data_IF_953462486815
#
_entry.id   IF_953462486815
#
_cell.length_a   1.000
_cell.length_b   1.000
_cell.length_c   1.000
_cell.angle_alpha   90.00
_cell.angle_beta   90.00
_cell.angle_gamma   90.00
#
_symmetry.space_group_name_H-M   'P 1'
#
loop_
_entity.id
_entity.type
_entity.pdbx_description
1 polymer ?
#
# COMPACT_ATOMS: atom_id res chain seq x y z
N UNK A 1 -33.72 -42.81 -24.19
CA UNK A 1 -32.95 -41.90 -22.80
C UNK A 1 -32.17 -41.86 -22.72
N UNK A 2 -31.79 -40.36 -22.68
CA UNK A 2 -30.88 -39.92 -22.53
C UNK A 2 -30.48 -39.11 -20.81
N UNK A 3 -29.46 -39.61 -20.49
CA UNK A 3 -29.30 -39.28 -19.09
C UNK A 3 -28.71 -38.26 -18.84
N UNK A 4 -29.19 -36.96 -18.46
CA UNK A 4 -28.69 -35.64 -18.59
C UNK A 4 -27.51 -35.67 -17.12
N UNK A 5 -26.08 -35.30 -17.55
CA UNK A 5 -25.61 -35.57 -16.20
C UNK A 5 -25.82 -34.17 -15.93
N UNK A 6 -26.41 -34.02 -14.58
CA UNK A 6 -26.35 -32.99 -13.23
C UNK A 6 -24.98 -32.18 -13.12
N UNK A 7 -24.39 -31.11 -13.89
CA UNK A 7 -22.94 -30.73 -13.53
C UNK A 7 -23.20 -29.66 -12.19
N UNK A 8 -23.95 -30.20 -11.37
CA UNK A 8 -24.04 -29.02 -9.97
C UNK A 8 -22.39 -28.77 -9.89
N UNK A 9 -21.89 -27.60 -9.99
CA UNK A 9 -20.42 -27.57 -9.88
C UNK A 9 -20.68 -27.06 -8.11
N UNK A 10 -20.19 -28.01 -7.40
CA UNK A 10 -20.04 -27.46 -5.71
C UNK A 10 -19.28 -26.49 -5.81
N UNK A 11 -19.81 -25.08 -5.15
CA UNK A 11 -18.98 -24.22 -4.54
C UNK A 11 -18.50 -24.69 -3.71
N UNK A 12 -17.31 -24.90 -3.25
CA UNK A 12 -16.83 -25.16 -1.94
C UNK A 12 -16.09 -23.92 -1.38
N UNK A 13 -17.55 -23.45 -0.70
CA UNK A 13 -16.40 -22.46 0.35
C UNK A 13 -15.77 -22.90 1.53
N UNK A 14 -14.49 -22.59 2.03
CA UNK A 14 -13.66 -22.36 2.41
C UNK A 14 -14.74 -21.99 3.71
N UNK A 15 -14.21 -22.56 4.78
CA UNK A 15 -15.00 -22.17 6.63
C UNK A 15 -13.77 -22.14 7.05
N UNK A 16 -13.65 -20.86 7.34
CA UNK A 16 -12.70 -20.90 8.70
C UNK A 16 -13.41 -20.86 9.99
N UNK A 17 -12.93 -22.34 10.81
CA UNK A 17 -13.45 -22.20 11.73
C UNK A 17 -12.38 -21.67 13.18
N UNK A 18 -12.92 -21.01 14.13
CA UNK A 18 -12.36 -20.37 15.06
C UNK A 18 -12.69 -20.93 16.62
N UNK A 19 -11.59 -21.45 17.28
CA UNK A 19 -11.95 -21.33 18.84
C UNK A 19 -11.15 -19.94 19.42
N UNK A 20 -11.77 -19.43 20.39
CA UNK A 20 -11.13 -18.62 20.78
C UNK A 20 -11.09 -18.90 22.76
N UNK A 21 -10.96 -17.95 23.26
CA UNK A 21 -10.69 -18.12 24.73
C UNK A 21 -9.64 -18.59 25.47
N UNK A 22 -8.41 -18.89 24.56
CA UNK A 22 -6.97 -18.94 24.95
C UNK A 22 -6.68 -17.35 25.33
N UNK A 23 -5.71 -17.11 26.02
CA UNK A 23 -5.20 -15.78 25.93
C UNK A 23 -3.90 -15.69 25.16
N UNK A 24 -3.51 -14.56 24.53
CA UNK A 24 -2.10 -14.09 23.77
C UNK A 24 -0.67 -14.66 24.46
N UNK A 25 0.24 -15.30 24.01
CA UNK A 25 1.38 -15.40 24.31
C UNK A 25 2.39 -16.11 23.96
N UNK A 26 3.34 -15.08 24.14
CA UNK A 26 4.64 -15.48 23.10
C UNK A 26 5.26 -14.35 22.26
N UNK A 27 5.94 -14.67 21.21
CA UNK A 27 6.16 -13.61 19.97
C UNK A 27 6.01 -13.87 18.68
N UNK A 28 5.74 -12.59 17.47
CA UNK A 28 5.58 -12.97 15.98
C UNK A 28 6.58 -11.84 15.75
N UNK A 29 6.29 -11.91 13.82
CA UNK A 29 7.38 -10.80 13.51
C UNK A 29 6.20 -10.62 12.20
N UNK A 30 6.32 -9.40 12.17
CA UNK A 30 5.34 -8.29 11.31
C UNK A 30 5.73 -8.75 9.39
N UNK A 31 4.96 -9.08 8.73
CA UNK A 31 5.70 -9.39 7.25
C UNK A 31 5.70 -7.79 6.87
N UNK A 32 6.65 -7.91 5.57
CA UNK A 32 6.34 -7.17 4.62
C UNK A 32 5.20 -6.55 4.44
N UNK A 33 5.34 -4.66 3.82
CA UNK A 33 4.26 -3.92 3.52
C UNK A 33 3.64 -4.58 2.50
N UNK A 34 2.51 -4.84 1.44
CA UNK A 34 1.55 -4.95 0.66
C UNK A 34 1.26 -3.48 -0.01
N UNK A 35 1.13 -2.75 0.62
CA UNK A 35 0.70 -1.26 0.32
C UNK A 35 1.66 -0.34 -0.18
N UNK A 36 3.53 -1.41 0.48
CA UNK A 36 4.81 -0.71 -0.17
C UNK A 36 5.11 -1.61 -1.28
N UNK A 37 5.01 -2.51 -0.89
CA UNK A 37 5.48 -3.55 -2.00
C UNK A 37 5.14 -3.21 -3.51
N UNK A 38 3.60 -3.16 -3.68
CA UNK A 38 3.19 -3.14 -5.22
C UNK A 38 3.80 -1.81 -5.32
N UNK A 39 3.66 -0.40 -4.93
CA UNK A 39 4.65 0.86 -5.85
C UNK A 39 6.28 0.01 -6.17
N UNK A 40 6.74 -0.29 -4.80
CA UNK A 40 8.19 -0.46 -5.47
C UNK A 40 8.64 -1.65 -6.15
N UNK A 41 7.35 -2.57 -6.95
CA UNK A 41 7.46 -3.57 -7.60
C UNK A 41 7.30 -2.80 -9.06
N UNK A 42 6.42 -1.75 -9.29
CA UNK A 42 6.41 -0.66 -10.52
C UNK A 42 7.64 0.29 -10.61
N UNK A 43 8.01 0.48 -9.41
CA UNK A 43 9.47 1.01 -9.88
C UNK A 43 10.47 0.50 -10.53
N UNK A 44 10.37 -1.11 -10.27
CA UNK A 44 11.52 -1.82 -11.17
C UNK A 44 11.39 -1.95 -12.96
N UNK A 45 10.24 -1.47 -13.06
CA UNK A 45 10.19 -1.08 -14.31
C UNK A 45 10.49 0.27 -15.24
N UNK A 46 11.33 0.98 -14.36
CA UNK A 46 11.94 2.05 -14.32
C UNK A 46 13.33 2.28 -15.32
N UNK A 47 13.92 0.75 -14.73
CA UNK A 47 15.44 0.31 -15.12
C UNK A 47 15.43 -0.91 -15.73
N UNK A 48 16.92 -0.82 -16.59
CA UNK A 48 17.25 -2.08 -17.31
C UNK A 48 17.97 -3.15 -15.96
N UNK A 49 18.13 -4.11 -15.96
CA UNK A 49 18.17 -5.20 -14.89
C UNK A 49 17.48 -5.80 -14.33
N UNK A 50 18.49 -6.42 -13.06
CA UNK A 50 17.60 -7.08 -12.21
C UNK A 50 17.40 -6.25 -11.25
N UNK A 51 16.17 -5.86 -10.57
CA UNK A 51 15.95 -5.70 -9.07
C UNK A 51 15.29 -6.33 -8.14
N UNK A 52 16.29 -6.46 -7.07
CA UNK A 52 15.91 -7.44 -5.84
C UNK A 52 14.82 -6.56 -4.71
N UNK A 53 13.88 -6.98 -4.23
CA UNK A 53 13.21 -6.41 -3.52
C UNK A 53 13.06 -7.67 -2.27
N UNK A 54 13.65 -7.47 -1.08
CA UNK A 54 13.58 -8.20 0.08
C UNK A 54 12.31 -8.10 1.25
N UNK A 55 11.46 -8.87 1.97
CA UNK A 55 10.50 -8.71 2.81
C UNK A 55 8.57 -8.14 1.50
N UNK A 56 8.90 -8.96 0.55
CA UNK A 56 7.60 -8.93 0.11
C UNK A 56 6.57 -9.69 0.22
N UNK A 57 5.42 -10.03 0.75
CA UNK A 57 4.50 -10.75 1.66
C UNK A 57 4.15 -11.40 0.11
N UNK A 58 4.18 -13.20 0.18
CA UNK A 58 3.49 -14.05 -0.71
C UNK A 58 1.91 -13.80 -0.28
N UNK A 59 1.27 -13.08 -1.22
CA UNK A 59 -0.10 -12.47 -0.96
C UNK A 59 -0.72 -12.46 -2.13
N UNK A 60 -1.80 -12.83 -2.62
CA UNK A 60 -2.83 -12.64 -3.74
C UNK A 60 -2.55 -11.28 -4.72
N UNK A 61 -2.58 -10.40 -4.21
CA UNK A 61 -2.27 -9.37 -4.61
C UNK A 61 -0.82 -9.00 -5.92
N UNK A 62 0.34 -9.58 -4.64
CA UNK A 62 1.72 -9.43 -5.52
C UNK A 62 1.45 -10.94 -6.37
N UNK A 63 0.84 -11.91 -6.50
CA UNK A 63 1.29 -12.56 -7.31
C UNK A 63 0.59 -11.98 -8.88
N UNK A 64 -0.84 -11.17 -8.47
CA UNK A 64 -1.68 -10.85 -9.42
C UNK A 64 -0.72 -9.66 -10.40
N UNK A 65 -0.19 -8.77 -9.67
CA UNK A 65 0.54 -7.80 -9.93
C UNK A 65 2.00 -8.47 -10.93
N UNK A 66 2.36 -9.13 -10.36
CA UNK A 66 3.58 -9.59 -11.06
C UNK A 66 3.35 -10.27 -12.35
N UNK A 67 1.81 -10.82 -12.60
CA UNK A 67 0.95 -10.80 -13.85
C UNK A 67 1.05 -9.71 -14.74
N UNK A 68 0.59 -9.18 -14.02
CA UNK A 68 0.39 -7.89 -14.94
C UNK A 68 1.97 -7.29 -15.22
N UNK A 69 2.66 -7.24 -14.70
CA UNK A 69 4.31 -6.54 -14.62
C UNK A 69 4.99 -7.75 -15.89
N UNK A 70 4.41 -8.80 -15.98
CA UNK A 70 4.67 -9.72 -16.86
C UNK A 70 4.74 -9.80 -18.18
N UNK A 71 3.21 -9.21 -18.65
CA UNK A 71 2.68 -9.01 -19.83
C UNK A 71 3.65 -8.07 -20.65
N UNK A 72 4.01 -7.16 -19.95
CA UNK A 72 5.23 -5.94 -20.59
C UNK A 72 6.55 -6.73 -21.47
N UNK A 73 7.09 -8.38 -20.60
CA UNK A 73 8.06 -8.75 -21.08
C UNK A 73 9.19 -8.82 -20.05
N UNK A 74 8.76 -8.19 -18.98
CA UNK A 74 9.32 -8.11 -17.51
C UNK A 74 9.37 -10.04 -17.30
N UNK A 75 10.58 -10.13 -16.47
CA UNK A 75 10.47 -12.03 -15.87
C UNK A 75 10.50 -11.29 -14.33
N UNK A 76 10.14 -11.85 -13.63
CA UNK A 76 9.52 -11.82 -12.48
C UNK A 76 9.85 -13.14 -11.35
N UNK A 77 10.76 -12.90 -10.64
CA UNK A 77 10.48 -14.26 -9.15
C UNK A 77 10.93 -13.86 -8.29
N UNK A 78 9.58 -14.76 -7.62
CA UNK A 78 9.16 -14.75 -6.14
C UNK A 78 9.79 -15.85 -5.39
N UNK A 79 10.11 -15.91 -4.46
CA UNK A 79 10.66 -17.12 -3.36
C UNK A 79 10.37 -16.61 -2.11
N UNK A 80 8.90 -17.73 -1.80
CA UNK A 80 7.90 -17.45 -0.84
C UNK A 80 8.59 -17.93 0.41
N UNK A 81 9.91 -18.47 0.78
CA UNK A 81 10.85 -18.81 1.27
C UNK A 81 11.83 -17.93 2.53
N UNK A 82 12.11 -16.95 1.57
CA UNK A 82 12.79 -15.64 1.96
C UNK A 82 12.34 -14.98 1.55
N UNK A 83 11.09 -14.90 1.05
CA UNK A 83 10.08 -13.23 0.89
C UNK A 83 10.88 -12.10 -0.34
N UNK A 84 11.76 -12.79 -1.11
CA UNK A 84 12.33 -11.89 -1.99
C UNK A 84 11.66 -12.31 -3.23
N UNK A 85 12.02 -10.86 -4.07
CA UNK A 85 10.97 -10.99 -5.31
C UNK A 85 12.30 -9.68 -5.86
N UNK A 86 12.68 -10.93 -7.36
CA UNK A 86 13.73 -10.22 -8.16
C UNK A 86 12.79 -9.76 -9.76
N UNK A 87 13.44 -8.85 -9.66
CA UNK A 87 12.19 -8.29 -11.37
C UNK A 87 13.44 -7.63 -12.09
N UNK A 88 13.15 -7.76 -13.36
CA UNK A 88 14.12 -7.69 -14.48
C UNK A 88 13.16 -6.93 -16.21
N UNK A 89 13.40 -5.87 -15.86
CA UNK A 89 12.66 -5.24 -17.21
C UNK A 89 12.99 -4.70 -18.35
N UNK A 90 14.80 -5.27 -18.43
CA UNK A 90 15.56 -5.29 -19.88
C UNK A 90 14.82 -5.65 -20.70
N UNK A 91 13.40 -6.64 -20.97
CA UNK A 91 13.35 -7.07 -22.11
C UNK A 91 11.68 -6.31 -22.00
N UNK A 92 11.19 -5.51 -21.44
CA UNK A 92 10.23 -4.60 -21.34
C UNK A 92 10.31 -4.00 -23.03
N UNK A 93 8.62 -4.66 -23.92
CA UNK A 93 8.42 -3.47 -24.88
C UNK A 93 7.46 -4.29 -25.09
N UNK A 94 6.20 -4.52 -24.38
CA UNK A 94 4.95 -4.41 -24.44
C UNK A 94 4.43 -3.00 -22.89
N UNK A 95 3.74 -2.03 -23.85
CA UNK A 95 3.81 -0.70 -22.95
C UNK A 95 1.91 -1.07 -22.83
N UNK A 96 1.53 -2.18 -22.13
CA UNK A 96 0.00 -2.54 -21.84
C UNK A 96 -0.06 -2.95 -20.60
N UNK A 97 -1.27 -2.82 -19.87
CA UNK A 97 -1.36 -3.56 -18.82
C UNK A 97 -3.43 -3.85 -19.36
N UNK A 98 -3.48 -5.27 -19.41
CA UNK A 98 -4.84 -5.71 -20.35
C UNK A 98 -5.73 -5.85 -18.59
N UNK A 99 -7.25 -5.11 -19.47
CA UNK A 99 -8.44 -5.43 -18.96
C UNK A 99 -8.58 -6.60 -17.52
N UNK A 100 -7.87 -7.83 -18.20
CA UNK A 100 -7.96 -9.13 -17.85
C UNK A 100 -7.82 -9.32 -16.17
N UNK A 101 -6.49 -8.52 -16.40
CA UNK A 101 -5.71 -8.50 -15.41
C UNK A 101 -5.93 -7.40 -14.22
N UNK A 102 -6.46 -6.03 -14.97
CA UNK A 102 -6.06 -4.57 -14.28
C UNK A 102 -7.30 -4.60 -13.06
N UNK A 103 -8.38 -5.44 -13.98
CA UNK A 103 -9.72 -5.44 -12.86
C UNK A 103 -9.91 -6.80 -11.68
N UNK A 104 -8.60 -6.87 -11.65
CA UNK A 104 -8.51 -7.96 -10.13
C UNK A 104 -8.24 -7.32 -9.12
N UNK A 105 -7.60 -5.59 -9.61
CA UNK A 105 -6.56 -5.20 -8.54
C UNK A 105 -6.17 -3.50 -8.94
N UNK A 106 -6.93 -2.61 -8.35
CA UNK A 106 -6.45 -1.28 -8.51
C UNK A 106 -5.19 -0.96 -8.58
N UNK A 107 -4.66 -1.47 -7.76
CA UNK A 107 -2.86 -1.04 -7.50
C UNK A 107 -1.98 -1.20 -8.90
N UNK A 108 -2.68 -1.89 -10.17
CA UNK A 108 -2.11 -2.22 -11.24
C UNK A 108 -2.16 -1.09 -12.05
N UNK A 109 -2.65 -0.03 -11.61
CA UNK A 109 -3.48 1.57 -12.32
C UNK A 109 -1.52 2.09 -12.21
N UNK A 110 -0.87 1.88 -11.45
CA UNK A 110 0.36 1.91 -11.26
C UNK A 110 1.34 2.02 -12.67
N UNK A 111 1.19 0.89 -13.75
CA UNK A 111 1.44 0.67 -14.96
C UNK A 111 1.56 2.06 -15.67
N UNK A 112 -0.01 2.83 -15.53
CA UNK A 112 0.15 4.52 -16.44
C UNK A 112 1.25 5.01 -16.43
N UNK A 113 2.21 5.51 -14.84
CA UNK A 113 3.37 6.18 -14.35
C UNK A 113 4.08 5.35 -14.77
N UNK A 114 4.07 3.60 -14.73
CA UNK A 114 5.70 3.05 -14.88
C UNK A 114 5.93 3.31 -16.65
N UNK A 115 5.32 2.90 -17.44
CA UNK A 115 5.41 2.48 -19.02
C UNK A 115 5.36 4.15 -19.54
N UNK A 116 4.62 5.36 -18.72
CA UNK A 116 4.88 6.69 -19.64
C UNK A 116 6.21 6.95 -18.76
N UNK A 117 6.89 6.82 -17.69
CA UNK A 117 8.07 6.73 -17.43
C UNK A 117 9.15 6.29 -18.13
N UNK A 118 9.09 4.96 -18.28
CA UNK A 118 9.79 4.32 -18.96
C UNK A 118 10.17 4.52 -20.90
N UNK A 119 9.24 4.45 -21.17
CA UNK A 119 9.48 4.64 -22.66
C UNK A 119 7.74 5.53 -23.20
N UNK A 120 7.82 6.34 -22.28
CA UNK A 120 6.86 7.75 -23.00
C UNK A 120 5.70 7.11 -23.95
N UNK A 121 5.08 5.82 -23.65
CA UNK A 121 4.05 5.38 -23.89
C UNK A 121 2.65 4.43 -22.78
N UNK A 122 1.86 4.25 -22.97
CA UNK A 122 1.12 3.64 -22.30
C UNK A 122 -0.46 3.07 -22.59
N UNK A 123 -0.71 1.89 -22.89
CA UNK A 123 -1.84 1.82 -22.61
C UNK A 123 -2.50 0.54 -21.85
N UNK A 124 -3.23 1.33 -20.76
CA UNK A 124 -3.48 0.87 -19.34
C UNK A 124 -5.34 0.76 -19.08
N UNK A 125 -5.87 -0.63 -18.39
CA UNK A 125 -7.08 -0.07 -18.70
C UNK A 125 -7.44 0.37 -17.63
N UNK A 126 -8.56 0.97 -17.01
CA UNK A 126 -9.41 1.86 -16.41
C UNK A 126 -9.62 0.74 -15.08
N UNK A 127 -9.29 0.69 -13.89
CA UNK A 127 -9.78 -0.34 -12.57
C UNK A 127 -11.12 -0.05 -12.68
N UNK A 128 -11.27 -1.91 -12.65
CA UNK A 128 -12.67 -2.54 -12.99
C UNK A 128 -14.01 -1.81 -12.32
N UNK A 129 -15.09 -1.04 -13.22
CA UNK A 129 -16.38 -1.00 -12.86
C UNK A 129 -17.15 -0.64 -11.93
N UNK A 130 -16.47 0.52 -11.24
CA UNK A 130 -17.44 1.16 -10.42
C UNK A 130 -17.93 1.69 -11.10
N UNK A 131 -19.44 1.51 -11.35
CA UNK A 131 -20.49 2.09 -12.21
C UNK A 131 -20.84 2.99 -11.11
N UNK A 132 -20.56 3.81 -9.65
CA UNK A 132 -20.64 4.37 -8.17
C UNK A 132 -19.52 5.12 -8.30
N UNK A 133 -20.11 6.73 -8.87
CA UNK A 133 -19.10 7.78 -7.82
C UNK A 133 -17.84 8.60 -9.56
N UNK A 134 -17.38 9.39 -8.98
CA UNK A 134 -16.40 10.04 -9.80
C UNK A 134 -15.02 8.78 -10.15
N UNK A 135 -15.00 8.40 -10.86
CA UNK A 135 -13.73 7.60 -10.95
C UNK A 135 -12.17 7.63 -10.23
N UNK A 136 -11.83 7.20 -9.19
CA UNK A 136 -10.53 7.80 -8.64
C UNK A 136 -9.02 7.83 -9.03
N UNK A 137 -9.28 7.31 -10.70
CA UNK A 137 -8.10 8.05 -11.08
C UNK A 137 -7.80 8.91 -11.60
N UNK A 138 -9.13 9.83 -11.73
CA UNK A 138 -8.63 11.53 -12.77
C UNK A 138 -7.68 12.26 -11.93
N UNK A 139 -7.10 11.73 -10.77
CA UNK A 139 -5.88 12.54 -10.06
C UNK A 139 -4.33 12.47 -10.99
N UNK A 140 -4.42 10.71 -11.14
CA UNK A 140 -3.55 10.08 -11.98
C UNK A 140 -3.63 10.95 -12.86
N UNK A 141 -4.46 11.24 -13.84
CA UNK A 141 -4.79 11.31 -15.28
C UNK A 141 -4.37 13.15 -15.44
N UNK A 142 -4.88 13.93 -14.66
CA UNK A 142 -4.54 15.17 -14.18
C UNK A 142 -3.07 15.42 -14.16
N UNK A 143 -2.45 14.56 -13.25
CA UNK A 143 -0.94 14.63 -13.28
C UNK A 143 -0.07 14.22 -14.16
N UNK A 144 -0.52 13.19 -15.26
CA UNK A 144 -0.02 12.87 -16.24
C UNK A 144 -0.20 14.04 -17.71
N UNK A 145 -1.30 14.84 -17.68
CA UNK A 145 -1.28 15.84 -18.33
C UNK A 145 -0.45 16.79 -18.23
N UNK A 146 -0.23 17.20 -17.01
CA UNK A 146 0.58 18.04 -16.58
C UNK A 146 2.00 18.16 -16.21
N UNK A 147 2.57 16.98 -16.66
CA UNK A 147 3.95 16.58 -17.53
C UNK A 147 3.46 16.33 -18.97
N UNK A 148 2.96 16.62 -19.44
CA UNK A 148 2.67 16.55 -20.96
C UNK A 148 2.64 15.63 -21.59
N UNK A 149 1.68 14.84 -20.55
CA UNK A 149 1.09 13.68 -21.42
C UNK A 149 -0.40 13.90 -21.94
N UNK A 150 -0.44 13.46 -23.19
CA UNK A 150 -1.78 13.11 -24.02
C UNK A 150 -2.16 12.07 -24.13
N UNK A 151 -3.38 12.14 -23.30
CA UNK A 151 -4.15 10.91 -22.54
C UNK A 151 -5.32 11.07 -23.59
N UNK A 152 -6.07 9.88 -24.27
CA UNK A 152 -7.38 9.62 -24.42
C UNK A 152 -8.22 8.58 -23.96
N UNK A 153 -9.13 8.49 -23.94
CA UNK A 153 -10.25 7.42 -23.46
C UNK A 153 -10.31 6.61 -24.68
N UNK A 154 -10.17 5.05 -24.51
CA UNK A 154 -10.80 4.27 -26.24
C UNK A 154 -11.63 2.80 -25.08
N UNK A 155 -12.17 3.00 -25.04
CA UNK A 155 -13.45 1.18 -24.63
C UNK A 155 -12.57 1.09 -23.56
N UNK A 156 -12.59 1.81 -22.72
CA UNK A 156 -12.70 1.81 -21.44
C UNK A 156 -11.04 1.87 -20.79
N UNK A 157 -9.92 1.64 -21.90
CA UNK A 157 -8.35 2.02 -21.75
C UNK A 157 -8.02 3.50 -21.47
N UNK A 158 -7.09 3.89 -20.86
CA UNK A 158 -6.25 5.33 -21.06
C UNK A 158 -5.23 4.90 -22.06
N UNK A 159 -5.68 5.87 -23.11
CA UNK A 159 -4.28 5.79 -24.15
C UNK A 159 -3.58 6.92 -23.73
N UNK A 160 -1.95 6.49 -23.55
CA UNK A 160 -1.34 7.63 -23.17
C UNK A 160 0.48 7.61 -24.36
N UNK A 161 0.77 9.07 -24.31
CA UNK A 161 1.96 9.27 -25.07
C UNK A 161 2.51 10.55 -24.38
N UNK A 162 3.70 10.61 -24.44
CA UNK A 162 4.16 11.81 -24.07
C UNK A 162 4.90 12.54 -25.60
N UNK A 163 4.53 13.47 -26.12
CA UNK A 163 5.20 13.96 -27.41
C UNK A 163 6.39 14.05 -27.67
N UNK A 164 7.25 13.31 -28.90
CA UNK A 164 8.88 13.21 -28.55
C UNK A 164 9.54 12.34 -27.68
N UNK A 165 8.68 11.32 -26.86
CA UNK A 165 9.13 10.19 -26.56
C UNK A 165 9.71 10.30 -24.96
N UNK A 166 9.32 11.51 -24.49
CA UNK A 166 9.53 11.71 -22.88
C UNK A 166 8.85 12.93 -22.38
N UNK A 167 8.26 12.80 -21.26
CA UNK A 167 7.49 13.92 -20.64
C UNK A 167 8.56 14.85 -19.95
N UNK A 168 7.38 15.99 -19.63
CA UNK A 168 8.48 17.51 -19.44
C UNK A 168 7.52 17.19 -17.83
N UNK A 169 8.73 17.65 -16.99
CA UNK A 169 8.36 18.67 -15.65
C UNK A 169 7.69 19.48 -15.97
N UNK A 170 6.82 19.43 -14.45
CA UNK A 170 5.08 20.40 -14.20
C UNK A 170 5.15 20.47 -13.30
N UNK A 171 4.28 21.51 -12.89
CA UNK A 171 3.96 21.38 -11.45
C UNK A 171 1.78 20.51 -11.26
N UNK A 172 1.89 20.09 -10.27
CA UNK A 172 1.11 18.77 -10.30
C UNK A 172 0.48 19.07 -8.55
N UNK A 173 -0.53 19.46 -8.43
CA UNK A 173 -1.54 19.76 -7.37
C UNK A 173 -2.54 18.60 -7.28
N UNK A 174 -2.55 17.55 -5.95
CA UNK A 174 -3.24 16.56 -5.68
C UNK A 174 -4.35 17.30 -4.98
N UNK A 175 -5.98 17.45 -5.23
CA UNK A 175 -7.12 17.62 -4.33
C UNK A 175 -7.94 16.65 -4.84
N UNK A 176 -8.30 16.56 -3.53
CA UNK A 176 -7.78 16.34 -2.36
C UNK A 176 -6.38 15.28 -2.80
N UNK A 177 -5.66 15.27 -1.42
CA UNK A 177 -4.42 14.55 -1.45
C UNK A 177 -4.60 12.84 -1.74
N UNK A 178 -3.71 12.09 -2.58
CA UNK A 178 -3.67 11.13 -2.87
C UNK A 178 -2.79 10.29 -2.69
N UNK A 179 -2.59 8.59 -2.27
CA UNK A 179 -0.98 8.25 -2.04
C UNK A 179 -0.96 7.60 -3.28
N UNK A 180 -2.13 6.88 -4.00
CA UNK A 180 -2.02 6.23 -5.18
C UNK A 180 -1.35 7.13 -6.56
N UNK A 181 -2.41 8.60 -6.30
CA UNK A 181 -1.70 9.84 -7.58
C UNK A 181 -0.75 9.79 -7.39
N UNK A 182 0.29 10.16 -6.00
CA UNK A 182 1.74 10.89 -5.92
C UNK A 182 2.63 9.94 -6.46
N UNK A 183 2.00 8.56 -5.75
CA UNK A 183 3.40 7.42 -6.15
C UNK A 183 3.02 6.89 -7.46
N UNK A 184 1.89 7.37 -8.41
CA UNK A 184 1.69 7.35 -9.66
C UNK A 184 2.55 8.07 -10.70
N UNK A 185 2.12 9.71 -10.18
CA UNK A 185 2.58 11.10 -10.66
C UNK A 185 4.74 10.37 -10.58
N UNK A 186 5.14 10.35 -9.81
CA UNK A 186 6.43 10.44 -9.11
C UNK A 186 6.64 9.23 -9.95
N UNK A 187 6.60 8.10 -10.47
CA UNK A 187 6.97 7.25 -11.52
C UNK A 187 7.03 7.59 -12.78
N UNK A 188 6.46 8.74 -13.10
CA UNK A 188 6.70 9.48 -14.74
C UNK A 188 7.03 10.92 -14.23
N UNK A 189 7.87 10.87 -12.94
CA UNK A 189 8.21 12.44 -12.81
C UNK A 189 9.75 12.31 -12.69
N UNK A 190 10.13 11.23 -12.39
CA UNK A 190 11.86 10.70 -12.27
C UNK A 190 12.40 10.73 -13.35
N UNK A 191 11.66 10.51 -14.84
CA UNK A 191 12.48 10.12 -15.72
C UNK A 191 12.07 11.51 -16.79
N UNK A 192 11.07 12.41 -16.37
CA UNK A 192 10.55 13.50 -16.50
C UNK A 192 11.88 14.19 -17.63
N UNK A 193 12.04 15.32 -18.31
CA UNK A 193 12.86 16.35 -18.63
C UNK A 193 12.53 17.41 -17.79
N UNK A 194 13.20 17.95 -16.92
CA UNK A 194 13.74 18.81 -16.15
C UNK A 194 12.94 18.85 -14.78
N UNK A 195 12.33 19.65 -14.14
CA UNK A 195 12.07 19.95 -12.98
C UNK A 195 10.40 19.75 -12.65
N UNK A 196 9.59 18.41 -11.60
CA UNK A 196 8.72 18.25 -11.21
C UNK A 196 8.37 19.09 -9.79
N UNK A 197 7.03 19.94 -9.60
CA UNK A 197 7.16 20.29 -8.14
C UNK A 197 5.35 19.23 -8.02
N UNK A 198 5.49 18.05 -6.77
CA UNK A 198 4.14 17.54 -6.93
C UNK A 198 3.51 18.58 -5.22
N UNK A 199 2.52 19.42 -5.64
CA UNK A 199 1.88 20.06 -3.81
C UNK A 199 1.01 19.17 -4.03
N UNK A 200 0.63 18.88 -2.38
CA UNK A 200 -0.52 18.34 -1.73
C UNK A 200 -0.13 17.26 -2.02
N UNK A 201 0.80 16.77 -1.93
CA UNK A 201 1.35 15.26 -2.07
C UNK A 201 0.87 14.20 -0.39
N UNK A 202 1.16 13.30 -0.88
CA UNK A 202 0.68 12.36 0.18
C UNK A 202 2.05 11.89 1.21
N UNK A 203 2.09 11.89 2.16
CA UNK A 203 2.75 11.91 3.39
C UNK A 203 2.79 10.21 4.35
N UNK A 204 2.05 9.50 3.82
CA UNK A 204 2.14 8.10 4.12
C UNK A 204 3.36 7.72 4.42
N UNK A 205 3.61 6.66 5.21
CA UNK A 205 4.78 5.91 5.18
C UNK A 205 5.27 5.26 3.88
N UNK A 206 4.16 5.04 3.00
CA UNK A 206 4.12 4.13 1.76
C UNK A 206 5.09 5.21 1.02
N UNK A 207 4.66 6.18 0.61
CA UNK A 207 4.82 7.57 -0.33
C UNK A 207 6.70 7.82 0.47
N UNK A 208 6.75 7.58 1.49
CA UNK A 208 8.15 7.87 2.07
C UNK A 208 8.79 7.15 1.50
N UNK A 209 8.64 5.72 1.83
CA UNK A 209 9.60 4.17 1.00
C UNK A 209 9.77 4.21 -0.12
N UNK A 210 8.47 4.34 -1.15
CA UNK A 210 8.60 4.45 -2.21
C UNK A 210 9.64 5.10 -2.88
N UNK A 211 9.73 6.80 -2.37
CA UNK A 211 11.03 7.61 -2.85
C UNK A 211 12.00 7.34 -2.24
N UNK A 212 12.50 6.59 -1.29
CA UNK A 212 13.36 6.22 -0.78
C UNK A 212 14.08 5.22 -1.44
N UNK A 213 13.54 4.26 -1.91
CA UNK A 213 13.58 3.45 -3.00
C UNK A 213 14.38 3.89 -4.44
N UNK A 214 13.41 4.99 -4.74
CA UNK A 214 14.01 5.65 -6.19
C UNK A 214 14.66 6.32 -6.11
N UNK A 215 15.00 7.06 -4.85
CA UNK A 215 16.61 8.02 -4.64
C UNK A 215 17.58 6.76 -4.25
N UNK A 216 17.15 5.82 -4.29
CA UNK A 216 18.49 4.60 -4.27
C UNK A 216 18.70 4.09 -6.09
N UNK A 217 17.92 4.04 -6.73
CA UNK A 217 17.72 4.10 -7.87
C UNK A 217 18.62 5.02 -8.83
N UNK A 218 18.63 6.22 -8.29
CA UNK A 218 19.30 7.35 -8.86
C UNK A 218 18.67 8.64 -8.73
N UNK A 219 17.20 8.59 -8.36
CA UNK A 219 16.22 9.52 -8.92
C UNK A 219 16.65 10.69 -7.80
N UNK A 220 16.09 11.78 -8.05
CA UNK A 220 16.42 13.01 -7.23
C UNK A 220 15.38 13.31 -6.83
N UNK A 221 15.00 13.10 -5.65
CA UNK A 221 13.73 13.75 -4.92
C UNK A 221 13.82 14.58 -4.06
N UNK A 222 13.51 15.82 -3.41
CA UNK A 222 13.20 16.34 -1.94
C UNK A 222 11.95 16.91 -2.02
N UNK A 223 12.21 16.89 -0.12
CA UNK A 223 10.69 16.90 0.16
C UNK A 223 9.64 15.80 0.77
N UNK A 224 10.83 14.33 0.96
CA UNK A 224 10.40 13.90 1.45
C UNK A 224 9.36 13.98 2.93
N UNK A 225 8.08 12.86 2.87
CA UNK A 225 7.59 13.15 4.09
C UNK A 225 6.58 14.36 4.73
N UNK A 226 6.70 15.46 3.22
CA UNK A 226 6.40 16.97 3.18
C UNK A 226 5.14 16.81 2.19
N UNK A 227 3.81 18.10 2.64
CA UNK A 227 3.24 17.96 1.71
C UNK A 227 3.89 18.26 -0.28
N UNK A 228 4.62 18.95 -0.15
CA UNK A 228 5.29 19.20 -1.10
C UNK A 228 6.67 18.24 -1.68
N UNK A 229 6.94 17.67 -3.04
CA UNK A 229 7.82 17.32 -3.18
C UNK A 229 8.48 17.55 -4.43
N UNK A 230 9.57 18.01 -4.59
CA UNK A 230 10.24 18.45 -5.50
C UNK A 230 11.47 17.44 -6.64
N UNK A 231 11.23 17.09 -7.83
CA UNK A 231 11.43 16.40 -8.37
C UNK A 231 12.29 16.53 -9.78
N UNK A 232 13.91 16.71 -9.47
CA UNK A 232 14.49 16.80 -10.95
C UNK A 232 14.86 15.47 -11.36
N UNK A 233 14.00 15.26 -12.75
CA UNK A 233 13.68 14.29 -13.69
C UNK A 233 15.57 14.20 -13.81
N UNK A 234 15.76 12.54 -14.29
CA UNK A 234 17.25 12.17 -14.94
C UNK A 234 17.09 11.13 -16.11
N UNK A 235 17.92 11.41 -16.72
CA UNK A 235 18.20 10.58 -18.00
C UNK A 235 17.54 8.88 -17.74
N UNK A 236 18.42 8.48 -16.64
CA UNK A 236 18.79 6.85 -16.37
C UNK A 236 17.85 6.80 -14.85
N UNK A 237 17.51 5.54 -14.58
CA UNK A 237 17.72 5.42 -13.20
C UNK A 237 18.38 3.84 -13.14
N UNK A 238 19.09 3.49 -11.92
CA UNK A 238 19.94 2.16 -11.73
C UNK A 238 19.62 0.81 -11.30
N UNK A 239 19.10 -0.29 -11.70
CA UNK A 239 19.09 -1.71 -10.70
C UNK A 239 19.03 -1.03 -8.93
N UNK A 240 18.17 -1.48 -8.16
CA UNK A 240 19.31 -1.72 -6.47
C UNK A 240 18.41 -3.08 -5.79
N UNK A 241 19.37 -3.37 -4.98
CA UNK A 241 18.83 -4.32 -3.95
C UNK A 241 18.09 -3.05 -2.65
N UNK A 242 16.67 -3.45 -2.44
CA UNK A 242 15.41 -2.99 -1.49
C UNK A 242 15.31 -3.57 -0.75
N UNK A 243 15.16 -3.31 0.77
CA UNK A 243 14.15 -4.15 1.63
C UNK A 243 13.17 -3.12 2.04
N UNK A 244 11.73 -4.05 1.68
CA UNK A 244 10.72 -2.85 1.70
C UNK A 244 10.33 -3.34 3.46
N UNK A 245 9.37 -2.38 3.89
CA UNK A 245 8.96 -2.19 5.54
C UNK A 245 8.41 -3.08 5.59
N UNK A 246 8.28 -3.24 7.17
CA UNK A 246 7.30 -4.25 7.86
C UNK A 246 6.06 -3.42 7.84
N UNK A 247 4.71 -3.97 7.68
CA UNK A 247 3.40 -3.56 7.11
C UNK A 247 2.72 -3.12 8.79
N UNK A 248 2.66 -1.77 8.40
CA UNK A 248 2.28 -0.69 10.14
C UNK A 248 0.59 -1.22 10.18
N UNK A 249 -0.18 -1.62 9.44
CA UNK A 249 -1.76 -2.02 10.00
C UNK A 249 -1.27 -3.73 10.31
N UNK A 250 -0.93 -4.29 9.77
CA UNK A 250 -0.21 -5.64 10.47
C UNK A 250 -0.06 -5.24 12.12
N UNK A 251 1.00 -4.26 11.87
CA UNK A 251 1.51 -4.33 13.48
C UNK A 251 0.69 -3.72 14.23
N UNK A 252 -0.50 -2.34 13.61
CA UNK A 252 -1.39 -1.91 14.83
C UNK A 252 -2.66 -3.31 15.29
N UNK A 253 -2.68 -4.44 14.35
CA UNK A 253 -3.71 -4.67 14.34
C UNK A 253 -2.93 -6.34 15.63
N UNK A 254 -1.76 -6.21 15.44
CA UNK A 254 -1.54 -7.29 16.14
C UNK A 254 -0.91 -6.12 18.03
N UNK A 255 -0.81 -5.11 18.25
CA UNK A 255 -0.75 -4.58 18.76
C UNK A 255 -1.77 -4.36 19.57
N UNK A 256 -3.50 -3.94 18.91
CA UNK A 256 -4.94 -4.04 19.31
C UNK A 256 -5.19 -5.67 19.52
N UNK A 257 -4.63 -6.88 19.31
CA UNK A 257 -4.90 -7.71 19.73
C UNK A 257 -3.97 -8.34 21.11
N UNK A 258 -3.27 -7.99 20.76
CA UNK A 258 -2.04 -7.84 22.09
C UNK A 258 -3.05 -7.26 23.83
N UNK A 259 -3.45 -6.37 23.11
CA UNK A 259 -4.02 -5.34 24.24
C UNK A 259 -5.04 -6.28 24.97
N UNK A 260 -6.33 -6.65 23.74
CA UNK A 260 -7.48 -7.18 24.09
C UNK A 260 -7.41 -8.77 24.71
N UNK A 261 -6.35 -9.24 24.34
CA UNK A 261 -6.16 -10.76 24.51
C UNK A 261 -4.62 -11.18 25.02
N UNK A 262 -3.64 -10.38 25.46
CA UNK A 262 -2.76 -10.72 26.93
C UNK A 262 -3.03 -11.03 27.74
N UNK A 263 -2.33 -12.01 27.97
CA UNK A 263 -1.74 -11.63 29.70
C UNK A 263 -1.52 -10.84 30.57
N UNK A 264 -2.20 -9.49 31.51
CA UNK A 264 -1.58 -8.74 32.12
C UNK A 264 -0.25 -9.10 33.01
N UNK A 265 0.84 -8.56 32.91
CA UNK A 265 2.20 -8.86 33.52
C UNK A 265 2.96 -10.08 32.36
N UNK A 266 2.85 -10.42 31.38
CA UNK A 266 3.27 -10.98 30.25
C UNK A 266 3.06 -10.30 29.07
N UNK A 267 4.68 -9.58 28.68
CA UNK A 267 4.62 -8.68 27.40
C UNK A 267 4.74 -9.90 25.88
N UNK A 268 3.64 -9.17 25.25
CA UNK A 268 4.09 -10.22 23.59
C UNK A 268 5.10 -9.35 23.01
N UNK A 269 5.57 -10.08 22.01
CA UNK A 269 6.99 -9.63 21.53
C UNK A 269 6.77 -9.59 19.96
N UNK A 270 6.55 -8.18 19.83
CA UNK A 270 6.18 -8.41 17.66
C UNK A 270 7.66 -7.99 18.00
N UNK A 271 8.35 -8.40 16.74
CA UNK A 271 9.59 -8.08 15.77
C UNK A 271 9.40 -7.08 14.44
N UNK A 272 10.83 -7.10 13.93
CA UNK A 272 10.32 -6.14 12.21
C UNK A 272 9.28 -5.54 12.71
N UNK A 273 8.83 -4.41 13.76
CA UNK A 273 8.03 -3.55 14.31
C UNK A 273 8.55 -2.11 13.37
N UNK A 274 7.88 -0.70 12.83
CA UNK A 274 7.94 0.25 12.64
C UNK A 274 7.40 0.93 13.31
N UNK A 275 7.35 0.95 14.61
CA UNK A 275 6.25 2.12 15.32
C UNK A 275 6.00 3.33 14.92
N UNK A 276 7.15 4.26 14.27
CA UNK A 276 7.48 5.48 13.80
C UNK A 276 5.95 5.42 12.50
N UNK A 277 5.97 4.53 11.56
CA UNK A 277 4.84 4.40 10.47
C UNK A 277 3.16 4.69 11.28
N UNK A 278 3.08 4.16 12.53
CA UNK A 278 1.75 4.33 12.65
C UNK A 278 1.06 5.90 13.27
N UNK A 279 1.64 6.50 12.74
CA UNK A 279 1.23 7.84 12.97
C UNK A 279 1.13 8.24 14.19
N UNK A 280 1.02 9.70 15.24
CA UNK A 280 1.00 10.10 16.68
C UNK A 280 -0.68 9.60 17.29
N UNK A 281 -1.24 9.73 16.57
CA UNK A 281 -3.03 9.67 16.88
C UNK A 281 -3.72 7.98 17.36
N UNK A 282 -2.64 7.12 16.23
CA UNK A 282 -2.87 5.87 16.91
C UNK A 282 -2.09 5.75 18.46
N UNK A 283 -1.00 6.16 18.67
CA UNK A 283 -0.11 5.94 19.16
C UNK A 283 -0.90 6.36 20.92
N UNK A 284 -0.86 7.62 20.63
CA UNK A 284 -1.75 8.02 21.90
C UNK A 284 -3.11 7.83 22.50
N UNK A 285 -4.18 7.11 21.27
CA UNK A 285 -4.94 6.42 21.24
C UNK A 285 -4.89 4.69 22.20
N UNK A 286 -3.60 4.08 21.67
CA UNK A 286 -3.23 3.13 22.35
C UNK A 286 -2.66 3.26 23.75
N UNK A 287 -1.80 4.21 24.03
CA UNK A 287 -1.27 4.05 25.26
C UNK A 287 -2.78 4.79 26.02
N UNK A 288 -3.48 5.43 25.89
CA UNK A 288 -4.37 5.49 26.56
C UNK A 288 -5.96 4.83 26.91
N UNK A 289 -5.62 3.36 26.15
CA UNK A 289 -6.17 2.19 26.89
C UNK A 289 -5.59 1.50 27.77
N UNK A 290 -4.87 1.80 28.65
CA UNK A 290 -3.97 1.11 29.64
C UNK A 290 -2.76 0.27 29.24
N UNK A 291 -2.79 -0.27 28.00
CA UNK A 291 -1.49 -1.40 27.34
C UNK A 291 -0.49 -0.50 27.32
N UNK A 292 0.56 -1.08 27.77
CA UNK A 292 1.75 -0.85 27.95
C UNK A 292 3.10 -1.12 26.63
N UNK A 293 3.66 -0.52 26.48
CA UNK A 293 4.51 -0.34 25.15
C UNK A 293 5.95 0.24 25.67
N UNK A 294 6.69 -1.10 25.25
CA UNK A 294 8.07 -0.97 25.20
C UNK A 294 8.89 -1.32 23.92
N UNK A 295 9.43 0.01 23.80
CA UNK A 295 10.22 0.01 22.02
C UNK A 295 12.00 -0.23 22.16
N UNK A 296 11.99 -1.24 21.52
CA UNK A 296 13.04 -1.70 21.39
C UNK A 296 13.56 -1.60 19.72
N UNK A 297 14.89 -1.96 19.58
CA UNK A 297 15.65 -1.89 18.40
C UNK A 297 15.05 -2.93 17.40
N UNK A 298 14.14 -2.25 16.35
CA UNK A 298 13.46 -3.28 15.51
C UNK A 298 12.10 -4.36 15.90
N UNK A 299 11.96 -4.13 17.55
CA UNK A 299 10.69 -4.93 18.29
C UNK A 299 9.87 -3.46 18.76
N UNK A 300 8.72 -4.61 19.17
CA UNK A 300 8.00 -3.98 20.39
C UNK A 300 7.85 -4.94 21.34
N UNK A 301 7.42 -4.34 22.76
CA UNK A 301 6.62 -5.05 23.45
C UNK A 301 5.25 -5.02 24.26
N UNK A 302 4.32 -5.77 24.09
CA UNK A 302 3.09 -4.95 24.04
C UNK A 302 2.62 -5.80 25.33
N UNK A 303 2.39 -5.10 26.31
CA UNK A 303 1.65 -6.01 27.70
C UNK A 303 0.31 -5.28 27.97
N UNK A 304 -0.80 -6.48 28.37
CA UNK A 304 -2.37 -5.78 27.97
C UNK A 304 -2.64 -5.21 30.04
N UNK A 305 -3.30 -4.10 29.64
CA UNK A 305 -3.62 -3.86 31.24
C UNK A 305 -4.06 -4.57 31.79
N UNK A 306 -4.36 -4.63 33.34
CA UNK A 306 -5.28 -5.53 34.41
C UNK A 306 -6.97 -5.03 33.93
N UNK A 307 -7.09 -3.51 33.32
CA UNK A 307 -8.58 -3.24 32.85
C UNK A 307 -8.30 -1.95 31.94
N UNK A 308 -9.20 -2.77 30.26
CA UNK A 308 -8.82 -2.05 29.00
C UNK A 308 -9.60 -1.00 29.15
N UNK A 309 -9.03 0.55 29.17
CA UNK A 309 -9.87 0.94 28.78
C UNK A 309 -10.64 1.45 27.69
N UNK A 310 -11.71 2.00 27.68
CA UNK A 310 -12.41 2.64 26.09
C UNK A 310 -11.70 3.99 25.49
N UNK A 311 -11.35 4.66 24.69
CA UNK A 311 -10.49 5.39 24.08
C UNK A 311 -11.59 5.60 22.78
N UNK A 312 -12.27 6.68 22.37
CA UNK A 312 -12.62 6.69 21.46
C UNK A 312 -11.73 7.57 20.10
N UNK A 313 -11.73 7.26 18.95
CA UNK A 313 -10.57 7.60 17.87
C UNK A 313 -11.76 7.81 16.50
N UNK A 314 -11.36 8.98 15.88
CA UNK A 314 -11.63 9.37 14.76
C UNK A 314 -10.51 9.23 13.49
N UNK A 315 -10.66 8.98 12.18
CA UNK A 315 -10.15 7.98 11.52
C UNK A 315 -9.88 9.39 10.32
N UNK A 316 -8.48 9.67 9.80
CA UNK A 316 -8.56 10.89 9.03
C UNK A 316 -7.10 10.49 8.56
N UNK A 317 -6.61 10.79 7.38
CA UNK A 317 -5.41 11.10 6.89
C UNK A 317 -4.16 10.91 7.71
N UNK A 318 -2.90 9.96 7.29
CA UNK A 318 -2.25 10.30 8.60
C UNK A 318 -1.41 11.18 8.23
N UNK A 319 -0.86 11.78 9.47
CA UNK A 319 -0.40 10.54 10.66
C UNK A 319 -2.11 10.62 11.61
N UNK A 320 -3.14 11.02 11.39
CA UNK A 320 -4.59 10.56 11.65
C UNK A 320 -4.23 9.45 12.26
N UNK A 321 -5.20 8.80 12.77
CA UNK A 321 -5.84 7.28 13.24
C UNK A 321 -5.84 6.86 11.40
N UNK A 322 -5.72 5.83 11.38
CA UNK A 322 -5.59 5.04 10.01
C UNK A 322 -7.37 4.37 10.11
N UNK A 323 -8.01 4.50 8.60
CA UNK A 323 -9.22 3.66 8.50
C UNK A 323 -8.85 2.43 8.47
N UNK A 324 -7.66 2.02 7.88
CA UNK A 324 -7.18 0.22 7.84
C UNK A 324 -7.21 -0.15 9.38
N UNK A 325 -7.18 0.12 10.45
CA UNK A 325 -7.35 -0.42 11.54
C UNK A 325 -8.49 0.25 12.66
N UNK A 326 -9.68 0.89 11.59
CA UNK A 326 -11.14 0.96 12.64
C UNK A 326 -11.89 0.32 12.96
N UNK A 327 -11.96 -1.31 12.07
CA UNK A 327 -12.51 -2.55 12.56
C UNK A 327 -11.87 -3.06 13.80
N UNK A 328 -10.43 -3.36 13.75
CA UNK A 328 -9.83 -4.10 14.94
C UNK A 328 -9.98 -2.90 15.99
N UNK A 329 -10.07 -1.45 15.98
CA UNK A 329 -10.35 -0.89 17.11
C UNK A 329 -11.69 -0.91 17.64
N UNK A 330 -12.58 -1.02 16.62
CA UNK A 330 -14.11 -1.68 17.28
C UNK A 330 -14.03 -2.65 18.01
N UNK A 331 -13.57 -3.71 17.99
CA UNK A 331 -13.14 -4.93 18.63
C UNK A 331 -12.93 -4.47 20.16
N UNK A 332 -11.63 -3.88 20.31
CA UNK A 332 -10.78 -3.31 21.22
C UNK A 332 -12.07 -2.36 22.18
N UNK A 333 -12.74 -1.51 21.45
CA UNK A 333 -14.26 -0.90 22.05
C UNK A 333 -14.69 -1.72 22.73
N UNK A 334 -15.57 -2.74 21.49
CA UNK A 334 -17.07 -4.12 22.28
C UNK A 334 -16.09 -4.89 23.46
N UNK A 335 -14.73 -4.90 23.57
CA UNK A 335 -13.97 -5.57 25.01
C UNK A 335 -14.02 -4.92 25.57
N UNK A 336 -13.78 -3.59 25.95
CA UNK A 336 -13.75 -2.57 26.99
C UNK A 336 -14.95 -2.24 27.62
N UNK A 337 -16.23 -2.15 26.42
CA UNK A 337 -17.75 -2.14 27.07
C UNK A 337 -18.03 -3.14 27.43
N UNK A 338 -17.29 -4.46 28.07
CA UNK A 338 -17.79 -5.59 29.08
C UNK A 338 -17.72 -4.62 30.34
N UNK A 339 -17.10 -3.52 30.60
CA UNK A 339 -16.60 -3.31 31.89
C UNK A 339 -17.90 -2.39 31.81
N UNK A 340 -18.63 -2.13 33.19
CA UNK A 340 -19.23 -1.09 33.59
C UNK A 340 -19.19 -0.24 33.46
N UNK A 341 -18.14 0.59 33.73
CA UNK A 341 -17.16 1.89 33.92
C UNK A 341 -17.32 2.24 32.55
N UNK A 342 -16.93 1.44 31.56
CA UNK A 342 -16.69 2.15 30.20
C UNK A 342 -17.60 2.39 29.15
N UNK A 343 -19.00 1.74 29.90
CA UNK A 343 -20.14 2.15 28.55
C UNK A 343 -20.46 3.23 28.91
N UNK A 344 -20.12 4.35 29.95
CA UNK A 344 -20.46 5.63 29.80
C UNK A 344 -19.77 6.21 28.69
N UNK A 345 -18.55 6.46 28.37
CA UNK A 345 -17.79 6.71 27.42
C UNK A 345 -17.15 5.99 26.06
N UNK A 346 -18.11 5.39 25.39
CA UNK A 346 -18.75 4.61 24.50
C UNK A 346 -19.69 5.81 23.48
N UNK A 347 -19.27 6.10 22.73
CA UNK A 347 -19.99 6.65 21.38
C UNK A 347 -20.79 6.62 20.79
N UNK A 348 -22.15 6.25 20.34
CA UNK A 348 -23.16 5.24 19.43
C UNK A 348 -22.57 5.53 18.04
N UNK A 349 -22.05 7.24 17.73
CA UNK A 349 -22.18 7.00 16.18
C UNK A 349 -21.29 6.50 15.36
N UNK A 350 -19.79 6.41 16.10
CA UNK A 350 -19.00 5.82 15.74
C UNK A 350 -18.90 4.17 15.28
N UNK A 351 -20.08 3.44 15.78
CA UNK A 351 -20.39 2.13 15.37
C UNK A 351 -21.15 2.30 14.13
N UNK A 352 -21.80 3.19 13.31
CA UNK A 352 -22.44 3.82 12.27
C UNK A 352 -21.61 3.07 10.54
N UNK A 353 -20.77 2.36 10.35
CA UNK A 353 -20.47 2.47 9.46
C UNK A 353 -20.52 0.64 9.00
#
# INVERSE_FOLDING_TARGET
GATTKDHSTRVFMDKLIVRGGSPLIGELTVSGSKNTALPLMSAALLTDGPVTIHHVPNLRDVTTFRRVIEVTGTTTHHDPATSTLTLDATKLTKYEAPYELVKRMRASFYMLGALLGRGGKAKVSLPGGCAWGPRPVDLHIQGMKALGAEIDLDRGYVVAHAPGGRLQGGRVRFEPSSVGATINVLLAAVLAKGESVLENAAIEPDVVEFCTMLQAMGARIEGLGTRTLHVQGVDRLNPVTYSNCPDRIELGTFMIAAAIAGVPGSPITIRHARIDHLGDAFLEAFARTGAELEIGENLIKVTAPNELRPVSVKTDIYPGFPTDLQAQWTVLLAKAAGNPKARETIYPDRFKN
#
